data_IF_274297021735
#
_entry.id   IF_274297021735
#
_cell.length_a   1.000
_cell.length_b   1.000
_cell.length_c   1.000
_cell.angle_alpha   90.00
_cell.angle_beta   90.00
_cell.angle_gamma   90.00
#
_symmetry.space_group_name_H-M   'P 1'
#
loop_
_entity.id
_entity.type
_entity.pdbx_description
1 polymer ?
#
# COMPACT_ATOMS: atom_id res chain seq x y z
N UNK A 1 -3.65 -32.72 15.58
CA UNK A 1 -3.55 -31.27 16.36
C UNK A 1 -3.50 -30.35 15.10
N UNK A 2 -4.82 -29.83 15.30
CA UNK A 2 -4.96 -28.29 14.41
C UNK A 2 -4.39 -27.17 15.24
N UNK A 3 -3.03 -26.80 14.94
CA UNK A 3 -2.16 -26.09 15.42
C UNK A 3 -3.37 -24.87 14.69
N UNK A 4 -3.90 -24.08 15.44
CA UNK A 4 -4.53 -22.59 15.34
C UNK A 4 -3.63 -21.51 15.26
N UNK A 5 -2.63 -21.41 14.41
CA UNK A 5 -1.87 -20.43 14.16
C UNK A 5 -2.43 -19.17 14.02
N UNK A 6 -2.82 -18.41 15.31
CA UNK A 6 -3.50 -17.45 15.08
C UNK A 6 -3.03 -16.01 14.32
N UNK A 7 -3.14 -15.98 12.88
CA UNK A 7 -2.29 -15.18 12.31
C UNK A 7 -2.70 -13.98 12.63
N UNK A 8 -2.18 -13.28 13.28
CA UNK A 8 -2.38 -11.68 13.88
C UNK A 8 -2.07 -10.86 13.07
N UNK A 9 -1.08 -11.05 11.68
CA UNK A 9 -1.17 -9.64 10.85
C UNK A 9 -2.35 -9.46 9.62
N UNK A 10 -3.07 -8.89 10.00
CA UNK A 10 -4.24 -8.05 8.63
C UNK A 10 -3.27 -8.63 6.99
N UNK A 11 -4.12 -9.62 6.54
CA UNK A 11 -3.97 -9.92 5.17
C UNK A 11 -3.85 -8.95 4.29
N UNK A 12 -3.25 -8.57 3.27
CA UNK A 12 -3.12 -8.06 1.85
C UNK A 12 -4.71 -7.67 1.33
N UNK A 13 -5.29 -6.55 1.52
CA UNK A 13 -6.34 -6.60 1.06
C UNK A 13 -6.99 -6.60 -0.48
N UNK A 14 -5.85 -7.01 -1.52
CA UNK A 14 -6.37 -7.02 -2.81
C UNK A 14 -6.02 -8.57 -2.55
N UNK A 15 -5.36 -8.97 -2.32
CA UNK A 15 -4.90 -11.09 -2.46
C UNK A 15 -4.41 -11.74 -1.51
N UNK A 16 -4.76 -11.30 -0.18
CA UNK A 16 -5.03 -12.02 1.28
C UNK A 16 -3.82 -12.74 1.66
N UNK A 17 -2.62 -12.03 0.60
CA UNK A 17 -1.18 -13.05 1.35
C UNK A 17 -0.78 -12.04 2.59
N UNK A 18 -0.40 -12.63 3.32
CA UNK A 18 0.20 -11.73 4.85
C UNK A 18 1.48 -11.76 4.89
N UNK A 19 2.26 -12.30 3.76
CA UNK A 19 3.76 -11.83 3.65
C UNK A 19 4.22 -10.41 3.29
N UNK A 20 4.66 -9.71 4.15
CA UNK A 20 5.63 -8.57 3.55
C UNK A 20 4.17 -7.42 2.95
N UNK A 21 3.48 -7.23 4.15
CA UNK A 21 2.06 -6.48 4.10
C UNK A 21 2.60 -5.05 4.81
N UNK A 22 1.91 -4.05 4.29
CA UNK A 22 2.53 -2.70 5.15
C UNK A 22 0.92 -2.03 4.94
N UNK A 23 0.75 -0.89 5.78
CA UNK A 23 -0.21 0.29 5.74
C UNK A 23 -0.23 1.38 4.47
N UNK A 24 -0.83 1.04 3.52
CA UNK A 24 -0.66 2.49 2.13
C UNK A 24 -1.88 3.04 1.73
N UNK A 25 -2.35 4.27 2.11
CA UNK A 25 -3.71 4.74 1.98
C UNK A 25 -4.52 4.24 2.07
N UNK A 26 -4.55 3.59 3.56
CA UNK A 26 -5.62 2.55 4.35
C UNK A 26 -5.89 1.87 3.99
N UNK A 27 -4.81 1.09 3.39
CA UNK A 27 -4.92 -0.29 2.58
C UNK A 27 -3.92 -1.17 3.22
N UNK A 28 -4.27 -2.58 3.34
CA UNK A 28 -3.31 -3.18 4.12
C UNK A 28 -2.80 -4.02 2.63
N UNK A 29 -1.12 -3.77 2.13
CA UNK A 29 -0.88 -4.15 0.87
C UNK A 29 0.25 -4.64 1.10
N UNK A 30 0.30 -6.04 0.49
CA UNK A 30 1.53 -6.62 -0.21
C UNK A 30 2.68 -6.11 -0.84
N UNK A 31 4.04 -6.31 -0.75
CA UNK A 31 4.95 -5.73 -1.60
C UNK A 31 4.33 -5.67 -3.65
N UNK A 32 4.10 -6.73 -3.87
CA UNK A 32 3.52 -7.48 -5.42
C UNK A 32 2.29 -5.91 -5.53
N UNK A 33 1.27 -6.03 -4.91
CA UNK A 33 0.23 -5.05 -5.06
C UNK A 33 0.88 -4.44 -4.89
N UNK A 34 1.63 -3.43 -4.29
CA UNK A 34 1.85 -2.08 -4.29
C UNK A 34 2.31 -1.54 -5.24
N UNK A 35 3.68 -2.53 -5.84
CA UNK A 35 4.58 -2.40 -6.82
C UNK A 35 2.99 -2.55 -8.67
N UNK A 36 2.47 -3.53 -8.25
CA UNK A 36 1.29 -3.16 -9.18
C UNK A 36 0.52 -2.07 -9.00
N UNK A 37 0.14 -1.47 -7.83
CA UNK A 37 -0.66 0.21 -7.82
C UNK A 37 0.28 1.45 -8.71
N UNK A 38 1.64 1.12 -8.39
CA UNK A 38 2.58 1.84 -8.52
C UNK A 38 3.09 2.25 -9.67
N UNK A 39 2.55 0.97 -10.67
CA UNK A 39 2.48 0.82 -12.15
C UNK A 39 1.30 1.45 -12.81
N UNK A 40 0.10 1.00 -12.02
CA UNK A 40 -1.09 1.52 -12.84
C UNK A 40 -1.45 3.16 -12.69
N UNK A 41 -0.71 3.08 -11.55
CA UNK A 41 -1.41 4.77 -10.44
C UNK A 41 -0.55 5.46 -10.52
N UNK A 42 0.40 5.55 -10.80
CA UNK A 42 2.26 6.37 -10.73
C UNK A 42 1.95 7.56 -9.74
N UNK A 43 0.40 8.17 -10.56
CA UNK A 43 0.10 9.66 -9.47
C UNK A 43 -0.13 9.36 -8.22
N UNK A 44 -0.85 8.31 -7.90
CA UNK A 44 -0.67 7.84 -6.11
C UNK A 44 0.49 7.65 -5.41
N UNK A 45 1.57 7.83 -6.05
CA UNK A 45 2.64 7.33 -5.62
C UNK A 45 3.52 8.78 -5.64
N UNK A 46 3.02 9.78 -7.05
CA UNK A 46 3.60 11.27 -6.60
C UNK A 46 3.26 12.42 -5.85
N UNK A 47 3.78 11.60 -4.48
CA UNK A 47 3.49 13.10 -3.13
C UNK A 47 4.42 14.09 -3.53
N UNK A 48 3.68 15.25 -3.92
CA UNK A 48 4.11 16.66 -3.80
C UNK A 48 5.05 17.07 -4.82
N UNK A 49 5.30 17.52 -6.25
CA UNK A 49 6.05 17.68 -6.86
C UNK A 49 4.93 19.06 -7.36
N UNK A 50 3.85 19.21 -6.79
CA UNK A 50 2.81 20.30 -7.30
C UNK A 50 2.76 21.28 -6.53
N UNK A 51 3.49 21.35 -5.14
CA UNK A 51 2.94 22.57 -4.01
C UNK A 51 3.91 23.37 -3.98
N UNK A 52 5.01 23.71 -4.38
CA UNK A 52 5.19 24.94 -4.54
C UNK A 52 5.34 25.88 -5.85
N UNK A 53 3.84 25.94 -6.67
CA UNK A 53 3.93 27.08 -7.42
C UNK A 53 2.82 28.22 -7.69
N UNK A 54 2.37 28.26 -5.95
CA UNK A 54 1.54 29.34 -5.42
C UNK A 54 1.72 30.15 -4.57
N UNK A 55 2.95 30.98 -5.07
CA UNK A 55 3.21 32.56 -4.62
C UNK A 55 3.38 33.46 -5.27
N UNK A 56 2.07 33.77 -5.80
CA UNK A 56 3.03 34.79 -6.89
C UNK A 56 1.69 35.86 -6.63
N UNK A 57 1.61 36.89 -6.12
CA UNK A 57 1.83 38.37 -6.28
C UNK A 57 1.64 39.40 -4.65
#
# INVERSE_FOLDING_TARGET
MMDNIIQLSKPCTLCGIRQNVKLFAELMLCSQCQENIRITNPGMFASNEHIEQKTQD
#
